data_IF_322060652821
#
_entry.id   IF_322060652821
#
_cell.length_a   1.000
_cell.length_b   1.000
_cell.length_c   1.000
_cell.angle_alpha   90.00
_cell.angle_beta   90.00
_cell.angle_gamma   90.00
#
_symmetry.space_group_name_H-M   'P 1'
#
loop_
_entity.id
_entity.type
_entity.pdbx_description
1 polymer ?
#
# COMPACT_ATOMS: atom_id res chain seq x y z
N UNK A 1 11.91 20.79 -1.98
CA UNK A 1 11.43 19.67 -3.14
C UNK A 1 10.71 20.15 -4.78
N UNK A 2 10.80 19.45 -5.55
CA UNK A 2 10.00 19.91 -6.88
C UNK A 2 8.43 19.01 -6.33
N UNK A 3 8.04 20.30 -6.88
CA UNK A 3 6.29 20.19 -6.83
C UNK A 3 5.57 19.08 -7.16
N UNK A 4 6.27 18.04 -7.86
CA UNK A 4 5.96 16.28 -8.20
C UNK A 4 5.98 15.87 -6.93
N UNK A 5 6.89 15.68 -6.05
CA UNK A 5 7.63 15.23 -4.78
C UNK A 5 6.43 15.45 -3.79
N UNK A 6 5.97 16.81 -3.23
CA UNK A 6 5.43 17.16 -2.38
C UNK A 6 3.67 16.54 -2.56
N UNK A 7 3.26 16.44 -3.99
CA UNK A 7 1.79 16.18 -3.91
C UNK A 7 2.38 14.48 -3.95
N UNK A 8 3.19 14.05 -4.01
CA UNK A 8 2.89 12.10 -3.85
C UNK A 8 3.21 12.34 -2.05
N UNK A 9 3.58 13.21 -1.69
CA UNK A 9 3.73 12.98 -0.20
C UNK A 9 2.23 13.71 0.31
N UNK A 10 1.52 14.36 0.02
CA UNK A 10 0.22 14.45 0.38
C UNK A 10 -0.84 13.32 -0.17
N UNK A 11 -0.55 12.51 -0.98
CA UNK A 11 -1.51 11.77 -1.38
C UNK A 11 -0.71 10.64 -0.61
N UNK A 12 0.42 10.32 -0.13
CA UNK A 12 0.91 9.55 0.77
C UNK A 12 -0.04 9.14 2.18
N UNK A 13 -0.16 10.40 2.36
CA UNK A 13 -1.07 10.99 3.74
C UNK A 13 -2.14 10.66 3.74
N UNK A 14 -3.05 11.26 2.71
CA UNK A 14 -4.16 10.41 2.57
C UNK A 14 -4.51 9.40 2.68
N UNK A 15 -3.91 8.43 1.73
CA UNK A 15 -3.86 7.12 1.58
C UNK A 15 -3.61 6.20 3.48
N UNK A 16 -2.47 6.86 3.99
CA UNK A 16 -2.55 5.97 5.29
C UNK A 16 -3.84 6.87 6.39
N UNK A 17 -4.52 8.11 6.00
CA UNK A 17 -5.54 8.63 6.77
C UNK A 17 -6.88 7.64 6.63
N UNK A 18 -6.57 7.51 5.24
CA UNK A 18 -8.13 6.38 4.53
C UNK A 18 -8.24 5.03 5.16
N UNK A 19 -6.85 4.51 5.44
CA UNK A 19 -6.73 3.17 6.25
C UNK A 19 -7.11 3.04 7.58
N UNK A 20 -6.57 4.27 8.34
CA UNK A 20 -6.32 4.73 9.70
C UNK A 20 -8.20 4.80 10.25
N UNK A 21 -8.66 5.59 9.23
CA UNK A 21 -10.13 5.95 9.30
C UNK A 21 -11.15 4.91 9.21
N UNK A 22 -11.04 3.89 8.81
CA UNK A 22 -11.90 2.52 8.31
C UNK A 22 -11.43 1.12 9.55
N UNK A 23 -10.45 2.04 10.41
CA UNK A 23 -9.95 0.87 11.96
C UNK A 23 -9.19 -0.11 11.04
N UNK A 24 -8.53 -0.45 9.95
CA UNK A 24 -8.03 -1.49 9.24
C UNK A 24 -7.26 -2.44 10.04
N UNK A 25 -6.30 -1.49 10.83
CA UNK A 25 -5.22 -2.57 11.81
C UNK A 25 -5.82 -3.44 12.33
N UNK A 26 -7.25 -3.26 13.29
CA UNK A 26 -7.91 -3.82 13.69
C UNK A 26 -8.83 -5.32 13.42
N UNK A 27 -9.23 -5.17 11.61
CA UNK A 27 -9.41 -5.90 11.15
C UNK A 27 -8.53 -7.42 10.77
N UNK A 28 -7.09 -7.23 10.84
CA UNK A 28 -6.57 -8.38 10.99
C UNK A 28 -5.38 -8.72 12.19
N UNK A 29 -5.40 -9.86 12.39
CA UNK A 29 -4.70 -10.37 13.75
C UNK A 29 -3.20 -10.42 13.61
N UNK A 30 -2.62 -10.35 14.67
CA UNK A 30 -0.75 -10.02 14.64
C UNK A 30 -0.28 -10.74 13.07
N UNK A 31 -0.71 -12.42 12.98
CA UNK A 31 0.08 -13.34 12.19
C UNK A 31 -0.51 -12.22 10.75
N UNK A 32 -1.97 -12.09 10.44
CA UNK A 32 -1.97 -11.32 8.96
C UNK A 32 -1.28 -10.04 9.00
N UNK A 33 -1.06 -9.59 9.73
CA UNK A 33 0.05 -8.29 9.51
C UNK A 33 1.16 -8.34 9.03
N UNK A 34 1.84 -9.65 10.55
CA UNK A 34 3.05 -9.99 10.13
C UNK A 34 3.27 -10.80 8.33
N UNK A 35 2.39 -11.44 7.94
CA UNK A 35 2.36 -12.13 6.72
C UNK A 35 2.10 -11.05 5.45
N UNK A 36 1.62 -9.85 5.61
CA UNK A 36 1.38 -8.94 4.91
C UNK A 36 2.01 -7.87 5.02
N UNK A 37 3.25 -7.96 6.13
CA UNK A 37 4.81 -6.82 5.94
C UNK A 37 5.44 -7.75 5.11
N UNK A 38 6.14 -8.81 5.36
CA UNK A 38 6.39 -10.13 4.54
C UNK A 38 6.39 -9.99 2.84
N UNK A 39 4.68 -10.27 2.40
CA UNK A 39 4.31 -9.99 1.73
C UNK A 39 4.54 -8.83 0.72
N UNK A 40 4.37 -7.71 1.48
CA UNK A 40 4.42 -6.46 1.17
C UNK A 40 6.18 -6.20 0.51
N UNK A 41 7.18 -6.33 1.59
CA UNK A 41 8.77 -6.32 1.38
C UNK A 41 9.17 -7.32 0.24
N UNK A 42 8.10 -8.39 -0.05
CA UNK A 42 8.32 -9.52 -0.94
C UNK A 42 7.79 -9.00 -2.38
N UNK A 43 7.13 -8.15 -2.61
CA UNK A 43 6.41 -7.47 -3.84
C UNK A 43 7.10 -6.28 -3.99
N UNK A 44 7.24 -5.71 -3.11
CA UNK A 44 8.33 -4.67 -3.54
C UNK A 44 9.41 -4.96 -4.09
N UNK A 45 10.37 -5.74 -3.47
CA UNK A 45 11.56 -6.33 -4.03
C UNK A 45 11.13 -6.83 -5.50
N UNK A 46 10.34 -7.19 -6.03
CA UNK A 46 9.98 -8.31 -6.98
C UNK A 46 9.48 -7.99 -8.22
N UNK A 47 8.66 -6.58 -7.60
CA UNK A 47 7.50 -5.72 -8.42
C UNK A 47 8.11 -4.23 -8.89
N UNK A 48 8.21 -4.00 -7.61
CA UNK A 48 7.56 -2.54 -7.49
C UNK A 48 9.16 -1.08 -7.70
N UNK A 49 9.89 -2.30 -7.27
CA UNK A 49 11.53 -1.66 -6.76
C UNK A 49 12.49 -1.73 -8.42
N UNK A 50 12.43 -0.57 -8.96
CA UNK A 50 13.15 -0.12 -10.17
C UNK A 50 14.80 -0.01 -9.53
N UNK A 51 15.68 -0.90 -9.97
CA UNK A 51 16.93 -0.64 -9.98
C UNK A 51 17.67 -0.91 -8.68
N UNK A 52 17.09 -0.41 -7.55
CA UNK A 52 17.73 -0.68 -6.30
C UNK A 52 17.42 -1.58 -5.28
N UNK A 53 17.91 -3.25 -5.53
CA UNK A 53 17.37 -4.17 -4.48
C UNK A 53 17.15 -3.81 -3.25
N UNK A 54 18.40 -3.37 -2.54
CA UNK A 54 19.35 -2.73 -1.11
C UNK A 54 18.03 -2.02 -0.32
N UNK A 55 17.20 -2.86 -0.09
CA UNK A 55 15.95 -2.35 0.85
C UNK A 55 16.07 -1.79 2.11
N UNK A 56 17.45 -1.83 2.34
CA UNK A 56 18.00 -1.61 3.21
C UNK A 56 18.49 -0.12 3.69
N UNK A 57 18.82 0.33 1.90
CA UNK A 57 18.79 2.37 1.79
C UNK A 57 17.88 2.99 1.44
N UNK A 58 16.37 2.09 1.78
CA UNK A 58 15.23 3.29 1.54
C UNK A 58 15.16 4.20 2.23
N UNK A 59 15.21 5.66 2.18
CA UNK A 59 15.15 6.71 3.21
C UNK A 59 14.16 6.86 3.24
N UNK A 60 14.12 7.34 4.70
CA UNK A 60 12.49 8.36 5.00
C UNK A 60 11.76 9.26 4.29
N UNK A 61 10.53 8.83 4.05
CA UNK A 61 9.67 9.94 2.98
C UNK A 61 9.75 9.64 1.41
N UNK A 62 11.10 9.10 1.06
CA UNK A 62 11.59 8.91 -0.20
C UNK A 62 10.52 8.13 -1.12
N UNK A 63 10.73 8.20 -2.46
CA UNK A 63 9.57 7.08 -3.34
C UNK A 63 9.85 5.99 -3.12
N UNK A 64 10.88 5.52 -2.78
CA UNK A 64 10.92 3.78 -2.70
C UNK A 64 10.27 3.72 -1.25
N UNK A 65 10.16 4.25 -0.16
CA UNK A 65 9.55 3.91 1.02
C UNK A 65 7.95 4.35 1.11
N UNK A 66 7.89 5.41 0.53
CA UNK A 66 6.48 5.09 0.26
C UNK A 66 5.49 3.97 -0.47
N UNK A 67 6.61 3.78 -1.77
CA UNK A 67 6.08 2.33 -2.49
C UNK A 67 5.62 1.28 -1.63
N UNK A 68 7.06 1.07 -1.08
CA UNK A 68 7.04 -0.08 -0.24
C UNK A 68 6.22 -0.23 1.18
N UNK A 69 5.84 1.47 1.65
CA UNK A 69 4.53 1.10 2.48
C UNK A 69 2.82 0.64 1.67
N UNK A 70 2.77 1.03 0.21
CA UNK A 70 1.71 1.00 -0.35
C UNK A 70 1.78 -0.50 -0.63
N UNK A 71 2.66 -1.69 -1.04
CA UNK A 71 3.00 -2.92 -1.09
C UNK A 71 2.33 -3.62 0.06
N UNK A 72 2.94 -2.98 1.22
CA UNK A 72 2.69 -3.66 2.27
C UNK A 72 1.30 -3.55 2.62
N UNK A 73 0.62 -2.51 2.37
CA UNK A 73 -0.79 -2.08 2.93
C UNK A 73 -2.02 -2.84 1.76
N UNK A 74 -0.92 -2.85 0.43
CA UNK A 74 -1.73 -3.58 -0.80
C UNK A 74 -2.64 -5.03 -0.68
N UNK A 75 -1.06 -5.57 0.38
CA UNK A 75 -1.15 -6.93 0.39
C UNK A 75 -1.62 -7.28 1.45
N UNK A 76 -1.91 -6.37 2.70
CA UNK A 76 -2.77 -6.49 3.84
C UNK A 76 -4.36 -6.48 3.55
N UNK A 77 -4.71 -5.65 2.38
CA UNK A 77 -5.84 -5.41 2.05
C UNK A 77 -6.37 -6.54 0.93
N UNK A 78 -5.53 -7.07 0.68
CA UNK A 78 -6.29 -8.69 -0.14
C UNK A 78 -5.96 -9.66 0.59
N UNK A 79 -5.31 -9.75 1.68
CA UNK A 79 -5.64 -10.85 2.66
C UNK A 79 -6.74 -10.38 4.03
N UNK A 80 -7.21 -9.53 3.83
CA UNK A 80 -8.31 -8.73 4.51
C UNK A 80 -9.22 -9.70 2.96
N UNK A 81 -9.38 -9.04 2.12
CA UNK A 81 -10.60 -9.50 1.27
C UNK A 81 -10.44 -11.05 0.62
N UNK A 82 -8.89 -11.81 1.16
CA UNK A 82 -9.17 -12.96 0.53
C UNK A 82 -10.24 -13.55 1.88
N UNK A 83 -9.88 -13.38 3.21
CA UNK A 83 -10.42 -13.53 4.79
C UNK A 83 -12.07 -13.63 4.51
N UNK A 84 -12.42 -12.42 3.92
CA UNK A 84 -13.67 -11.88 4.44
C UNK A 84 -14.47 -11.79 3.21
N UNK A 85 -14.35 -13.09 1.75
CA UNK A 85 -14.70 -13.35 0.44
C UNK A 85 -15.20 -12.13 -0.15
N UNK A 86 -14.68 -10.88 0.00
CA UNK A 86 -15.08 -9.29 -0.27
C UNK A 86 -15.16 -9.38 -1.56
N UNK A 87 -14.47 -9.97 -2.38
CA UNK A 87 -13.89 -9.68 -3.82
C UNK A 87 -14.98 -10.17 -4.62
N UNK A 88 -16.14 -11.04 -3.78
CA UNK A 88 -16.62 -12.12 -4.66
C UNK A 88 -18.18 -11.30 -4.01
N UNK A 89 -18.50 -10.19 -3.28
CA UNK A 89 -19.82 -9.69 -2.89
C UNK A 89 -20.55 -8.83 -4.18
N UNK A 90 -21.34 -8.74 -4.59
CA UNK A 90 -22.35 -7.94 -5.38
C UNK A 90 -21.90 -6.22 -5.03
N UNK A 91 -21.48 -5.91 -3.88
CA UNK A 91 -21.57 -4.83 -3.09
C UNK A 91 -20.38 -4.39 -2.84
N UNK A 92 -19.32 -5.07 -3.81
CA UNK A 92 -17.72 -4.62 -3.66
C UNK A 92 -17.38 -3.22 -2.94
N UNK A 93 -18.07 -2.25 -3.58
CA UNK A 93 -17.77 -1.17 -3.51
C UNK A 93 -18.52 0.25 -2.42
N UNK A 94 -19.38 -1.27 -1.19
CA UNK A 94 -19.84 -0.73 -0.34
C UNK A 94 -18.76 -0.79 1.07
N UNK A 95 -18.22 -1.78 0.26
CA UNK A 95 -16.98 -2.16 1.01
C UNK A 95 -15.62 -0.86 1.77
N UNK A 96 -16.04 -0.67 3.44
CA UNK A 96 -14.79 0.22 3.53
C UNK A 96 -13.24 0.04 3.29
N UNK A 97 -12.75 -1.03 2.79
CA UNK A 97 -11.64 -1.01 2.33
C UNK A 97 -11.29 -1.07 1.17
N UNK A 98 -12.21 -0.97 0.32
CA UNK A 98 -12.43 -1.27 -1.62
C UNK A 98 -11.68 0.62 -1.50
N UNK A 99 -12.21 1.71 -1.29
CA UNK A 99 -11.33 2.80 -1.73
C UNK A 99 -10.06 2.68 -1.61
N UNK A 100 -9.61 2.68 -0.30
CA UNK A 100 -8.37 2.60 0.15
C UNK A 100 -7.28 2.02 -0.31
N UNK A 101 -8.04 0.20 -0.77
CA UNK A 101 -7.28 -0.73 -1.31
C UNK A 101 -6.78 0.16 -2.89
N UNK A 102 -8.18 0.52 -3.39
CA UNK A 102 -7.90 1.09 -4.89
C UNK A 102 -7.07 2.16 -5.48
N UNK A 103 -6.99 3.07 -4.35
CA UNK A 103 -6.41 4.10 -4.06
C UNK A 103 -4.76 4.10 -4.48
N UNK A 104 -4.32 2.90 -3.22
CA UNK A 104 -3.31 2.29 -2.94
C UNK A 104 -2.19 2.03 -4.18
N UNK A 105 -3.19 0.64 -4.59
CA UNK A 105 -2.57 0.17 -6.15
C UNK A 105 -2.40 2.00 -7.25
N UNK A 106 -3.30 2.95 -7.33
CA UNK A 106 -3.49 3.44 -7.89
C UNK A 106 -2.03 4.39 -7.50
N UNK A 107 -1.53 4.76 -6.47
CA UNK A 107 -0.25 5.76 -6.20
C UNK A 107 0.75 5.16 -5.93
N UNK A 108 0.77 3.49 -5.85
CA UNK A 108 2.07 2.67 -6.66
C UNK A 108 2.46 2.90 -7.88
N UNK A 109 1.33 2.59 -9.17
CA UNK A 109 1.55 3.45 -9.97
C UNK A 109 2.10 4.64 -10.36
N UNK A 110 1.29 5.50 -9.48
CA UNK A 110 1.98 7.01 -10.10
C UNK A 110 3.65 7.03 -9.53
N UNK A 111 3.63 6.10 -8.14
CA UNK A 111 5.21 6.71 -7.41
C UNK A 111 6.19 6.00 -8.05
N UNK A 112 5.41 4.59 -8.80
CA UNK A 112 6.86 4.06 -9.43
C UNK A 112 7.12 4.65 -10.72
N UNK A 113 6.30 4.95 -11.20
CA UNK A 113 6.64 6.13 -12.57
C UNK A 113 7.03 7.12 -12.61
N UNK A 114 7.13 7.84 -11.74
CA UNK A 114 7.88 9.07 -11.14
C UNK A 114 9.20 8.68 -11.23
N UNK A 115 9.64 8.11 -10.49
CA UNK A 115 11.02 7.53 -9.60
C UNK A 115 11.73 7.22 -10.94
N UNK A 116 11.26 6.40 -11.85
CA UNK A 116 12.47 6.30 -13.31
C UNK A 116 12.69 6.99 -14.24
#
# INVERSE_FOLDING_TARGET
MKASNLLQVIIFIIILVMYYAVDFFELLSGLELFIAVIGGVLMHYWITNKGNKAIVNIKPFSGGFRVLIYDILFVAALIYFVKTGVLWKEYLLQDKIFWPFLFTGLAIAIDYNVAG
#
